data_IF_950015067882
#
_entry.id   IF_950015067882
#
_cell.length_a   1.000
_cell.length_b   1.000
_cell.length_c   1.000
_cell.angle_alpha   90.00
_cell.angle_beta   90.00
_cell.angle_gamma   90.00
#
_symmetry.space_group_name_H-M   'P 1'
#
loop_
_entity.id
_entity.type
_entity.pdbx_description
1 polymer ?
#
# COMPACT_ATOMS: atom_id res chain seq x y z
N UNK A 1 44.05 -12.81 -7.69
CA UNK A 1 42.54 -14.10 -7.23
C UNK A 1 42.02 -12.97 -6.42
N UNK A 2 41.47 -11.73 -6.70
CA UNK A 2 40.72 -10.84 -5.97
C UNK A 2 39.43 -10.16 -6.33
N UNK A 3 39.03 -10.84 -8.33
CA UNK A 3 38.08 -10.42 -8.86
C UNK A 3 36.82 -11.73 -8.44
N UNK A 4 36.94 -12.74 -8.30
CA UNK A 4 35.69 -13.68 -7.85
C UNK A 4 35.56 -13.43 -6.55
N UNK A 5 36.14 -13.47 -5.55
CA UNK A 5 35.57 -13.21 -4.17
C UNK A 5 34.68 -11.72 -3.89
N UNK A 6 34.76 -10.79 -4.43
CA UNK A 6 34.28 -9.58 -5.01
C UNK A 6 32.81 -9.69 -5.64
N UNK A 7 32.71 -10.32 -6.73
CA UNK A 7 31.42 -10.93 -7.40
C UNK A 7 30.82 -12.29 -6.86
N UNK A 8 31.68 -13.18 -5.97
CA UNK A 8 30.79 -13.67 -5.12
C UNK A 8 29.86 -13.20 -3.71
N UNK A 9 30.91 -12.42 -3.11
CA UNK A 9 30.27 -11.43 -2.15
C UNK A 9 28.82 -10.52 -2.52
N UNK A 10 29.23 -10.37 -3.95
CA UNK A 10 28.51 -9.32 -4.64
C UNK A 10 26.85 -10.06 -4.92
N UNK A 11 27.30 -11.50 -5.30
CA UNK A 11 26.05 -12.29 -5.42
C UNK A 11 25.66 -12.84 -4.32
N UNK A 12 25.78 -13.02 -3.27
CA UNK A 12 25.22 -13.69 -2.06
C UNK A 12 25.01 -12.40 -1.63
N UNK A 13 25.76 -10.85 -1.57
CA UNK A 13 24.74 -10.36 -0.71
C UNK A 13 22.81 -9.75 -2.03
N UNK A 14 23.27 -9.94 -3.02
CA UNK A 14 22.32 -10.00 -4.41
C UNK A 14 21.08 -11.07 -3.85
N UNK A 15 21.35 -12.21 -3.39
CA UNK A 15 20.65 -13.41 -3.47
C UNK A 15 20.08 -12.93 -1.86
N UNK A 16 20.48 -12.51 -0.98
CA UNK A 16 19.74 -12.33 0.53
C UNK A 16 19.16 -10.67 0.40
N UNK A 17 19.73 -9.77 0.21
CA UNK A 17 18.87 -8.64 -0.15
C UNK A 17 18.53 -7.82 -1.37
N UNK A 18 17.25 -7.90 -1.76
CA UNK A 18 16.28 -7.40 -2.50
C UNK A 18 15.40 -6.90 -2.20
N UNK A 19 15.07 -5.91 -1.11
CA UNK A 19 14.18 -4.84 -0.52
C UNK A 19 14.96 -3.81 -0.03
N UNK A 20 14.35 -2.46 -0.36
CA UNK A 20 14.96 -1.48 -0.09
C UNK A 20 16.15 -0.58 0.24
N UNK A 21 16.22 0.36 -0.66
CA UNK A 21 17.72 1.26 -0.48
C UNK A 21 18.17 2.09 0.77
N UNK A 22 17.05 2.24 1.39
CA UNK A 22 16.86 3.36 2.53
C UNK A 22 17.49 3.04 4.11
N UNK A 23 17.72 1.47 4.18
CA UNK A 23 17.38 0.43 5.20
C UNK A 23 19.01 0.21 5.25
N UNK A 24 19.78 0.51 3.88
CA UNK A 24 21.13 -0.08 4.13
C UNK A 24 22.01 1.14 4.58
N UNK A 25 21.42 2.38 4.66
CA UNK A 25 22.08 3.54 4.77
C UNK A 25 22.64 3.71 6.80
N UNK A 26 21.41 3.39 7.04
CA UNK A 26 21.43 3.57 8.96
C UNK A 26 22.52 2.24 9.44
N UNK A 27 22.39 0.81 8.50
CA UNK A 27 22.65 -0.43 9.01
C UNK A 27 24.70 -0.11 8.90
N UNK A 28 25.27 0.29 8.06
CA UNK A 28 26.42 0.81 6.94
C UNK A 28 27.25 1.30 8.04
N UNK A 29 27.54 1.47 9.59
CA UNK A 29 28.31 1.57 10.61
C UNK A 29 28.72 0.47 11.19
N UNK A 30 27.90 -0.34 11.86
CA UNK A 30 27.31 -1.41 12.06
C UNK A 30 28.09 -2.92 10.95
N UNK A 31 27.86 -2.53 10.44
CA UNK A 31 27.58 -3.46 9.01
C UNK A 31 29.21 -3.70 8.05
N UNK A 32 30.06 -2.04 8.26
CA UNK A 32 31.16 -2.21 7.94
C UNK A 32 32.00 -2.61 8.60
N UNK A 33 32.32 -2.25 10.43
CA UNK A 33 33.22 -2.77 11.17
C UNK A 33 32.77 -4.69 11.01
N UNK A 34 31.64 -4.92 10.96
CA UNK A 34 31.62 -7.00 10.87
C UNK A 34 32.45 -7.70 9.56
N UNK A 35 32.02 -6.27 8.49
CA UNK A 35 33.07 -6.38 7.30
C UNK A 35 34.39 -6.29 6.76
N UNK A 36 34.48 -5.55 7.78
CA UNK A 36 36.36 -5.09 7.93
C UNK A 36 36.74 -6.31 8.69
N UNK A 37 36.29 -6.88 9.94
CA UNK A 37 36.80 -8.20 10.31
C UNK A 37 37.06 -9.38 9.60
N UNK A 38 35.54 -9.68 8.60
CA UNK A 38 35.83 -10.55 7.57
C UNK A 38 36.95 -10.66 6.35
N UNK A 39 36.98 -9.42 6.00
CA UNK A 39 38.43 -9.01 4.95
C UNK A 39 39.28 -8.84 5.72
N UNK A 40 39.85 -8.71 6.65
CA UNK A 40 40.84 -8.68 7.33
C UNK A 40 41.50 -10.11 7.72
N UNK A 41 40.60 -10.85 8.02
CA UNK A 41 41.06 -12.19 8.50
C UNK A 41 39.52 -13.18 8.51
N UNK A 42 39.31 -14.00 7.07
CA UNK A 42 38.91 -14.25 7.42
C UNK A 42 38.19 -15.99 7.68
N UNK A 43 39.49 -16.27 8.05
CA UNK A 43 39.14 -17.81 9.00
C UNK A 43 39.40 -17.54 10.39
N UNK A 44 39.67 -16.27 10.47
CA UNK A 44 39.48 -16.06 12.09
C UNK A 44 37.99 -15.68 12.43
N UNK A 45 37.47 -15.22 11.68
CA UNK A 45 36.01 -14.60 11.75
C UNK A 45 35.61 -16.05 11.38
N UNK A 46 35.42 -16.62 10.68
CA UNK A 46 34.64 -17.74 10.70
C UNK A 46 34.60 -19.06 11.60
N UNK A 47 36.29 -19.26 12.14
CA UNK A 47 36.50 -19.83 13.46
C UNK A 47 35.78 -19.19 14.79
N UNK A 48 35.70 -18.12 14.93
CA UNK A 48 35.32 -17.06 15.87
C UNK A 48 33.78 -17.57 15.95
N UNK A 49 33.03 -17.67 14.33
CA UNK A 49 31.51 -17.31 14.48
C UNK A 49 31.45 -19.07 14.51
N UNK A 50 32.08 -19.98 14.05
CA UNK A 50 32.03 -21.33 14.45
C UNK A 50 31.97 -21.51 16.08
N UNK A 51 32.86 -20.94 16.82
CA UNK A 51 33.08 -21.44 18.09
C UNK A 51 32.48 -20.58 18.80
N UNK A 52 31.76 -19.40 18.71
CA UNK A 52 30.99 -19.09 19.73
C UNK A 52 29.19 -19.61 19.11
N UNK A 53 29.00 -20.10 18.10
CA UNK A 53 27.86 -20.84 17.61
C UNK A 53 28.19 -22.34 18.32
N UNK A 54 29.10 -23.29 18.65
CA UNK A 54 29.41 -24.09 19.12
C UNK A 54 29.40 -24.50 20.34
N UNK A 55 29.88 -23.53 21.16
CA UNK A 55 30.66 -23.52 22.29
C UNK A 55 29.41 -24.07 23.33
N UNK A 56 28.06 -23.65 23.09
CA UNK A 56 27.04 -24.15 24.25
C UNK A 56 26.50 -26.02 23.87
N UNK A 57 27.08 -26.60 22.14
CA UNK A 57 26.81 -27.78 22.32
C UNK A 57 28.30 -28.32 23.11
N UNK A 58 29.06 -27.37 22.53
CA UNK A 58 30.63 -28.51 23.41
C UNK A 58 30.68 -28.87 25.14
N UNK A 59 29.70 -27.83 25.62
CA UNK A 59 29.30 -27.55 26.60
C UNK A 59 28.92 -28.61 27.38
N UNK A 60 27.53 -28.85 26.79
CA UNK A 60 26.75 -29.61 26.65
C UNK A 60 26.68 -31.51 26.33
N UNK A 61 27.62 -31.32 25.18
CA UNK A 61 28.46 -32.76 25.37
C UNK A 61 29.65 -32.99 26.64
N UNK A 62 30.48 -31.82 26.85
CA UNK A 62 31.63 -32.45 27.85
C UNK A 62 30.88 -32.78 29.22
N UNK A 63 29.43 -32.16 29.27
CA UNK A 63 28.81 -32.21 30.43
C UNK A 63 27.89 -33.47 30.56
N UNK A 64 27.82 -34.45 29.85
CA UNK A 64 27.47 -35.72 29.44
C UNK A 64 26.23 -35.83 29.20
N UNK A 65 25.47 -34.81 28.41
CA UNK A 65 23.92 -34.38 27.64
C UNK A 65 24.55 -35.10 26.53
N UNK A 66 24.34 -35.70 25.79
CA UNK A 66 24.67 -36.15 23.86
C UNK A 66 23.59 -35.76 23.89
N UNK A 67 22.38 -36.57 24.23
CA UNK A 67 21.17 -36.34 23.34
C UNK A 67 20.19 -34.98 22.72
N UNK A 68 20.92 -33.52 24.22
CA UNK A 68 20.78 -32.34 23.71
C UNK A 68 21.76 -31.94 22.83
N UNK A 69 22.98 -32.60 23.27
CA UNK A 69 23.82 -31.67 21.89
C UNK A 69 23.70 -32.61 20.89
N UNK A 70 23.10 -33.38 20.78
CA UNK A 70 22.93 -34.01 19.40
C UNK A 70 21.57 -33.21 18.43
N UNK A 71 20.33 -33.17 19.49
CA UNK A 71 19.54 -31.84 18.87
C UNK A 71 19.45 -30.83 18.58
N UNK A 72 20.76 -29.77 19.29
CA UNK A 72 20.86 -28.87 18.99
C UNK A 72 22.33 -28.64 17.73
N UNK A 73 22.63 -29.90 17.49
CA UNK A 73 23.46 -30.03 16.35
C UNK A 73 22.80 -29.91 15.20
N UNK A 74 21.49 -31.22 14.98
CA UNK A 74 20.93 -30.93 14.11
C UNK A 74 20.10 -29.69 13.73
N UNK A 75 19.74 -28.89 14.46
CA UNK A 75 19.05 -27.73 14.78
C UNK A 75 19.76 -26.29 13.95
N UNK A 76 21.41 -27.17 14.34
CA UNK A 76 22.35 -25.86 13.59
C UNK A 76 22.37 -25.95 12.24
N UNK A 77 22.51 -27.09 12.16
CA UNK A 77 22.69 -27.99 10.66
C UNK A 77 21.29 -28.06 9.56
N UNK A 78 20.65 -27.95 10.22
CA UNK A 78 19.44 -27.24 9.91
C UNK A 78 18.91 -26.02 9.59
N UNK A 79 19.09 -25.47 10.45
CA UNK A 79 19.21 -23.77 10.02
C UNK A 79 20.10 -23.25 9.55
N UNK A 80 21.52 -23.89 9.23
CA UNK A 80 22.34 -23.63 7.86
C UNK A 80 21.90 -23.72 7.17
N UNK A 81 20.81 -24.59 6.61
CA UNK A 81 20.19 -24.79 4.84
C UNK A 81 19.25 -23.14 5.07
N UNK A 82 19.05 -23.00 5.61
CA UNK A 82 17.04 -21.69 5.81
C UNK A 82 17.45 -20.35 6.14
N UNK A 83 18.76 -20.06 6.45
CA UNK A 83 19.34 -18.40 6.97
C UNK A 83 18.43 -18.21 8.05
N UNK A 84 18.47 -18.60 9.92
CA UNK A 84 18.28 -17.76 10.58
C UNK A 84 18.78 -18.00 11.68
N UNK A 85 19.65 -16.84 11.96
CA UNK A 85 20.22 -17.17 13.75
C UNK A 85 19.71 -16.10 14.39
N UNK A 86 18.57 -16.31 15.62
CA UNK A 86 17.95 -15.57 16.27
C UNK A 86 16.88 -16.16 17.56
N UNK A 87 17.10 -17.31 18.37
CA UNK A 87 16.68 -17.91 19.06
C UNK A 87 16.73 -17.77 20.24
N UNK A 88 15.65 -17.34 20.88
CA UNK A 88 14.95 -17.03 22.45
C UNK A 88 14.44 -18.24 22.28
N UNK A 89 14.42 -19.44 23.02
CA UNK A 89 13.18 -19.89 23.66
C UNK A 89 11.99 -19.67 23.34
N UNK A 90 10.76 -19.93 22.32
CA UNK A 90 9.57 -20.01 22.08
C UNK A 90 9.24 -21.34 22.24
N UNK A 91 8.19 -21.51 22.79
CA UNK A 91 7.26 -22.77 23.14
C UNK A 91 6.99 -23.59 21.63
N UNK A 92 6.88 -24.67 21.51
CA UNK A 92 6.65 -25.36 20.22
C UNK A 92 5.56 -24.52 19.87
N UNK A 93 5.22 -24.28 18.71
CA UNK A 93 4.45 -24.15 17.76
C UNK A 93 2.91 -25.01 17.81
N UNK A 94 1.47 -24.43 17.87
CA UNK A 94 0.70 -25.57 17.48
C UNK A 94 0.77 -25.69 16.25
N UNK A 95 0.90 -27.06 15.45
CA UNK A 95 1.11 -26.91 14.66
C UNK A 95 -0.50 -27.10 13.65
N UNK A 96 -1.49 -26.20 14.14
CA UNK A 96 -2.25 -26.04 13.31
C UNK A 96 -2.39 -24.72 13.25
N UNK A 97 -1.95 -23.92 14.10
CA UNK A 97 -1.55 -22.31 13.70
C UNK A 97 -1.10 -21.99 12.18
N UNK A 98 -1.06 -20.82 11.67
CA UNK A 98 0.09 -20.75 10.50
C UNK A 98 1.07 -19.99 11.38
N UNK A 99 1.83 -20.30 10.59
CA UNK A 99 3.90 -20.06 10.94
C UNK A 99 3.65 -18.36 11.40
N UNK A 100 3.85 -17.41 11.86
CA UNK A 100 4.68 -15.95 12.00
C UNK A 100 3.22 -15.66 13.38
N UNK A 101 3.44 -14.40 13.30
CA UNK A 101 2.59 -13.30 13.99
C UNK A 101 1.36 -12.78 13.36
N UNK A 102 0.24 -12.26 13.99
CA UNK A 102 -0.87 -11.38 13.15
C UNK A 102 0.02 -9.96 12.35
N UNK A 103 0.55 -9.58 12.57
CA UNK A 103 1.31 -8.55 12.12
C UNK A 103 1.88 -8.98 10.70
N UNK A 104 3.02 -10.15 10.57
CA UNK A 104 3.21 -10.64 9.85
C UNK A 104 1.93 -10.81 8.07
N UNK A 105 1.13 -11.53 9.17
CA UNK A 105 0.18 -11.94 7.99
C UNK A 105 -1.05 -10.82 7.55
N UNK A 106 -1.10 -9.69 8.46
CA UNK A 106 -1.49 -8.16 7.98
C UNK A 106 -0.31 -7.83 7.03
N UNK A 107 0.73 -7.75 6.63
CA UNK A 107 1.76 -7.49 6.30
C UNK A 107 1.92 -8.22 4.57
N UNK A 108 1.57 -9.47 4.64
CA UNK A 108 1.16 -10.12 3.23
C UNK A 108 -0.18 -9.77 3.02
N UNK A 109 -1.01 -9.36 3.79
CA UNK A 109 -2.22 -8.88 3.04
C UNK A 109 -2.66 -7.94 2.61
N UNK A 110 -1.79 -6.89 3.22
CA UNK A 110 -1.50 -5.31 2.55
C UNK A 110 -0.78 -6.02 1.24
N UNK A 111 0.53 -6.50 0.78
CA UNK A 111 1.13 -6.83 -0.18
C UNK A 111 0.19 -7.43 -1.22
N UNK A 112 -0.03 -8.72 -0.84
CA UNK A 112 -1.42 -9.30 -1.87
C UNK A 112 -2.32 -8.48 -2.64
N UNK A 113 -2.94 -7.72 -1.58
CA UNK A 113 -4.19 -7.07 -1.90
C UNK A 113 -3.62 -5.87 -2.58
N UNK A 114 -2.56 -5.30 -2.42
CA UNK A 114 -2.16 -4.01 -3.35
C UNK A 114 -1.89 -4.55 -4.91
N UNK A 115 -0.99 -5.71 -4.78
CA UNK A 115 -0.79 -6.46 -6.07
C UNK A 115 -1.98 -7.09 -6.74
N UNK A 116 -3.74 -6.82 -6.30
CA UNK A 116 -4.99 -7.58 -6.74
C UNK A 116 -5.01 -9.31 -6.91
N UNK A 117 -4.22 -9.45 -5.99
CA UNK A 117 -3.99 -10.91 -5.12
C UNK A 117 -5.49 -11.20 -5.09
N UNK A 118 -6.59 -10.91 -4.83
CA UNK A 118 -7.37 -11.41 -4.50
C UNK A 118 -7.25 -12.63 -3.47
N UNK A 119 -7.22 -14.08 -3.54
CA UNK A 119 -7.22 -15.15 -2.95
C UNK A 119 -6.09 -15.42 -2.23
N UNK A 120 -4.56 -14.61 -2.49
CA UNK A 120 -3.58 -14.38 -1.35
C UNK A 120 -3.86 -13.45 -0.15
N UNK A 121 -4.91 -12.51 -0.61
CA UNK A 121 -5.08 -11.11 0.44
C UNK A 121 -6.36 -12.37 1.47
N UNK A 122 -7.37 -12.48 1.08
CA UNK A 122 -8.26 -13.38 1.81
C UNK A 122 -7.58 -14.43 2.85
N UNK A 123 -6.46 -15.21 1.81
CA UNK A 123 -5.97 -16.43 3.41
C UNK A 123 -5.17 -15.87 4.03
N UNK A 124 -4.28 -14.90 3.36
CA UNK A 124 -3.66 -13.99 4.58
C UNK A 124 -4.65 -13.55 5.92
N UNK A 125 -5.66 -12.47 5.57
CA UNK A 125 -6.30 -12.36 6.63
C UNK A 125 -6.85 -13.53 7.65
N UNK A 126 -7.68 -14.49 6.65
CA UNK A 126 -7.93 -15.77 7.88
C UNK A 126 -6.88 -16.01 8.54
N UNK A 127 -5.74 -16.08 8.57
CA UNK A 127 -4.73 -17.01 8.88
C UNK A 127 -4.22 -15.54 10.16
N UNK A 128 -4.70 -14.32 9.77
CA UNK A 128 -4.59 -13.28 10.68
C UNK A 128 -5.48 -13.26 11.75
N UNK A 129 -6.78 -13.55 11.31
CA UNK A 129 -7.91 -14.09 12.26
C UNK A 129 -8.21 -15.27 13.49
N UNK A 130 -6.92 -16.53 12.63
CA UNK A 130 -7.00 -17.26 13.27
C UNK A 130 -5.99 -17.48 14.46
N UNK A 131 -4.97 -16.55 14.14
CA UNK A 131 -3.87 -16.09 15.48
C UNK A 131 -4.61 -15.06 16.25
N UNK A 132 -5.76 -14.39 15.55
CA UNK A 132 -6.13 -13.17 16.98
C UNK A 132 -7.06 -13.98 17.93
N UNK A 133 -8.11 -14.89 17.46
CA UNK A 133 -8.38 -15.91 17.71
C UNK A 133 -7.69 -16.77 18.94
N UNK A 134 -6.37 -16.95 18.42
CA UNK A 134 -5.73 -18.46 19.30
C UNK A 134 -4.89 -17.27 20.58
N UNK A 135 -4.66 -16.04 20.11
CA UNK A 135 -4.25 -15.08 21.00
C UNK A 135 -5.32 -14.25 22.18
N UNK A 136 -6.22 -14.58 22.11
CA UNK A 136 -7.51 -14.34 23.11
C UNK A 136 -7.82 -15.56 23.49
N UNK A 137 -7.78 -16.84 23.27
CA UNK A 137 -7.95 -17.98 23.97
C UNK A 137 -7.25 -17.97 25.19
N UNK A 138 -5.95 -17.52 24.27
CA UNK A 138 -4.62 -17.78 25.53
C UNK A 138 -5.13 -16.87 26.34
N UNK A 139 -5.11 -15.21 26.18
CA UNK A 139 -5.77 -14.31 27.57
C UNK A 139 -6.89 -14.92 28.30
N UNK A 140 -7.84 -15.10 27.89
CA UNK A 140 -9.11 -16.30 28.43
C UNK A 140 -8.15 -17.14 29.68
N UNK A 141 -7.38 -18.04 28.93
CA UNK A 141 -6.94 -19.15 29.67
C UNK A 141 -5.97 -18.53 30.92
N UNK A 142 -4.94 -17.45 30.55
CA UNK A 142 -4.20 -17.00 31.28
C UNK A 142 -4.40 -15.09 31.29
N UNK A 143 -4.97 -14.81 32.07
CA UNK A 143 -5.30 -13.03 31.82
C UNK A 143 -4.22 -12.33 32.68
N UNK A 144 -2.90 -12.45 32.12
CA UNK A 144 -1.83 -11.18 32.86
C UNK A 144 -2.57 -10.18 31.93
N UNK A 145 -2.07 -8.50 32.37
CA UNK A 145 -1.86 -7.97 31.12
C UNK A 145 -1.32 -8.00 29.87
N UNK A 146 0.00 -8.72 29.49
CA UNK A 146 1.00 -8.96 28.74
C UNK A 146 0.04 -9.84 27.32
N UNK A 147 -1.05 -10.98 27.97
CA UNK A 147 -1.77 -11.53 27.19
C UNK A 147 -2.70 -10.78 26.91
N UNK A 148 -3.47 -10.27 27.29
CA UNK A 148 -4.83 -8.99 27.09
C UNK A 148 -4.38 -8.20 26.29
N UNK A 149 -3.21 -7.31 26.19
CA UNK A 149 -2.69 -6.08 25.56
C UNK A 149 -2.29 -7.17 24.13
N UNK A 150 -1.68 -7.88 24.05
CA UNK A 150 -1.53 -8.70 23.00
C UNK A 150 -2.53 -9.60 22.34
N UNK A 151 -3.47 -9.71 22.73
CA UNK A 151 -4.83 -10.29 22.16
C UNK A 151 -5.81 -9.10 21.53
N UNK A 152 -5.66 -8.08 22.22
CA UNK A 152 -6.34 -6.56 21.74
C UNK A 152 -5.46 -6.09 20.68
N UNK A 153 -4.03 -6.02 20.22
CA UNK A 153 -3.41 -5.89 19.37
C UNK A 153 -3.42 -6.65 18.35
N UNK A 154 -3.36 -7.82 18.62
CA UNK A 154 -3.83 -8.93 17.21
C UNK A 154 -5.16 -9.08 16.67
N UNK A 155 -6.64 -8.59 17.83
CA UNK A 155 -7.52 -8.45 17.26
C UNK A 155 -7.38 -6.73 16.33
N UNK A 156 -7.00 -6.34 16.39
CA UNK A 156 -7.19 -4.68 15.36
C UNK A 156 -5.77 -5.04 14.58
N UNK A 157 -5.24 -5.66 14.41
CA UNK A 157 -4.36 -6.09 13.33
C UNK A 157 -4.96 -6.88 11.84
N UNK A 158 -5.60 -7.90 12.68
CA UNK A 158 -7.12 -8.90 11.92
C UNK A 158 -7.48 -8.25 11.18
N UNK A 159 -8.60 -7.39 12.38
CA UNK A 159 -9.76 -6.72 12.00
C UNK A 159 -8.93 -5.68 10.41
N UNK A 160 -8.03 -4.98 10.62
CA UNK A 160 -7.24 -4.29 9.77
C UNK A 160 -7.06 -5.27 8.30
N UNK A 161 -6.23 -6.33 8.61
CA UNK A 161 -6.40 -7.19 7.21
C UNK A 161 -7.13 -8.28 6.64
N UNK A 162 -8.35 -8.32 7.59
CA UNK A 162 -9.49 -8.16 6.82
C UNK A 162 -10.60 -7.02 5.87
N UNK A 163 -10.25 -6.05 6.40
CA UNK A 163 -10.45 -4.84 5.48
C UNK A 163 -9.73 -4.27 4.36
N UNK A 164 -8.45 -4.84 4.30
CA UNK A 164 -7.36 -4.85 3.47
C UNK A 164 -7.57 -5.88 2.21
N UNK A 165 -8.10 -7.14 2.89
CA UNK A 165 -8.33 -7.97 2.02
C UNK A 165 -9.57 -8.43 1.16
N UNK A 166 -10.72 -7.34 1.80
CA UNK A 166 -12.10 -6.78 0.91
C UNK A 166 -11.86 -6.03 -0.19
N UNK A 167 -10.65 -5.19 0.29
CA UNK A 167 -10.47 -4.06 -0.81
C UNK A 167 -9.74 -4.87 -1.95
N UNK A 168 -9.01 -5.39 -1.74
CA UNK A 168 -7.90 -6.32 -3.18
C UNK A 168 -8.94 -6.87 -4.09
N UNK A 169 -9.68 -7.06 -4.53
CA UNK A 169 -10.99 -6.67 -5.87
C UNK A 169 -11.43 -5.72 -6.13
N UNK A 170 -11.50 -4.72 -5.46
CA UNK A 170 -10.90 -2.95 -6.13
C UNK A 170 -9.63 -2.89 -6.96
N UNK A 171 -8.96 -3.71 -6.35
CA UNK A 171 -7.29 -3.23 -6.80
C UNK A 171 -7.24 -4.18 -8.00
N UNK A 172 -7.75 -5.20 -7.80
CA UNK A 172 -7.96 -6.27 -9.13
C UNK A 172 -8.53 -5.86 -10.34
N UNK A 173 -9.66 -5.28 -10.08
CA UNK A 173 -10.23 -4.21 -11.02
C UNK A 173 -8.73 -2.92 -11.65
N UNK A 174 -9.27 -2.32 -10.65
CA UNK A 174 -7.88 -1.02 -11.33
C UNK A 174 -6.97 -1.37 -12.19
N UNK A 175 -5.82 -2.55 -11.07
CA UNK A 175 -4.61 -3.17 -11.89
C UNK A 175 -4.73 -3.46 -13.35
N UNK A 176 -6.42 -4.11 -13.87
CA UNK A 176 -6.61 -4.64 -15.08
C UNK A 176 -6.46 -3.18 -15.84
N UNK A 177 -6.97 -1.68 -15.88
CA UNK A 177 -6.65 -0.86 -16.21
C UNK A 177 -5.31 0.05 -16.34
N UNK A 178 -4.94 0.85 -17.15
CA UNK A 178 -3.78 1.14 -17.50
C UNK A 178 -3.45 2.71 -16.51
N UNK A 179 -4.78 3.44 -16.08
CA UNK A 179 -4.58 4.35 -15.66
C UNK A 179 -4.66 3.92 -13.96
N UNK A 180 -5.22 3.35 -13.81
CA UNK A 180 -5.14 2.06 -12.12
C UNK A 180 -3.69 1.67 -12.59
N UNK A 181 -3.14 1.08 -12.93
CA UNK A 181 -1.81 1.02 -13.04
C UNK A 181 -0.49 1.94 -12.96
N UNK A 182 -0.86 3.04 -13.69
CA UNK A 182 -0.36 3.77 -13.51
C UNK A 182 -0.17 5.11 -11.98
N UNK A 183 -1.50 4.88 -11.90
CA UNK A 183 -1.70 5.82 -10.25
C UNK A 183 -1.10 4.50 -9.14
N UNK A 184 -1.65 3.41 -9.42
CA UNK A 184 -1.03 2.27 -8.25
C UNK A 184 0.68 2.36 -8.47
N UNK A 185 1.36 2.30 -9.40
CA UNK A 185 2.71 2.61 -9.32
C UNK A 185 3.29 4.30 -9.03
N UNK A 186 2.56 5.33 -9.13
CA UNK A 186 2.81 7.02 -8.38
C UNK A 186 2.72 6.46 -7.03
N UNK A 187 1.53 5.66 -6.36
CA UNK A 187 1.62 5.80 -4.79
C UNK A 187 3.20 5.17 -4.66
N UNK A 188 2.79 3.56 -5.14
CA UNK A 188 4.16 3.11 -4.64
C UNK A 188 5.46 3.68 -4.76
N UNK A 189 5.96 4.45 -5.44
CA UNK A 189 6.88 5.57 -5.52
C UNK A 189 7.16 6.75 -4.23
N UNK A 190 4.98 7.28 -4.40
CA UNK A 190 5.60 8.05 -3.16
C UNK A 190 5.67 7.77 -1.85
N UNK A 191 4.79 6.48 -1.69
CA UNK A 191 4.76 5.81 -0.16
C UNK A 191 3.21 6.78 0.45
N UNK A 192 2.58 7.18 -0.63
CA UNK A 192 1.44 7.46 -0.14
C UNK A 192 0.62 6.24 0.29
N UNK A 193 -0.08 6.12 1.90
CA UNK A 193 -0.90 4.53 2.41
C UNK A 193 -2.07 4.93 1.58
N UNK A 194 -2.71 3.99 2.01
CA UNK A 194 -4.21 3.70 2.18
C UNK A 194 -4.72 3.32 3.56
N UNK A 195 -5.36 3.88 3.86
CA UNK A 195 -6.13 3.41 5.13
C UNK A 195 -7.26 3.06 5.18
N UNK A 196 -8.12 2.17 6.22
CA UNK A 196 -9.35 1.79 6.15
C UNK A 196 -9.60 1.93 7.61
N UNK A 197 -10.63 2.85 7.71
CA UNK A 197 -11.33 3.11 8.72
C UNK A 197 -12.73 2.77 9.09
N UNK A 198 -12.56 2.00 10.48
CA UNK A 198 -14.10 2.09 10.74
C UNK A 198 -14.62 3.65 11.89
N UNK A 199 -14.58 4.45 11.26
CA UNK A 199 -14.90 5.60 11.74
C UNK A 199 -16.55 5.48 11.31
N UNK A 200 -17.39 6.22 12.30
CA UNK A 200 -19.15 6.56 12.03
C UNK A 200 -19.42 7.90 10.82
N UNK A 201 -17.68 8.86 11.36
CA UNK A 201 -18.23 10.16 10.37
C UNK A 201 -17.35 9.86 9.16
N UNK A 202 -16.87 9.10 8.96
CA UNK A 202 -15.86 8.68 7.33
C UNK A 202 -16.86 7.41 7.01
N UNK A 203 -17.68 7.13 7.30
CA UNK A 203 -18.90 6.27 6.50
C UNK A 203 -19.24 6.65 5.22
N UNK A 204 -18.83 5.36 4.33
CA UNK A 204 -19.29 6.20 2.78
C UNK A 204 -18.70 7.13 2.42
N UNK A 205 -17.22 7.25 2.57
CA UNK A 205 -15.90 8.42 2.42
C UNK A 205 -15.02 7.34 1.77
N UNK A 206 -14.51 8.36 0.75
CA UNK A 206 -13.10 7.67 0.49
C UNK A 206 -12.49 9.68 0.07
N UNK A 207 -11.97 9.66 0.64
CA UNK A 207 -10.99 10.65 0.56
C UNK A 207 -9.37 10.96 1.01
N UNK A 208 -8.65 11.49 -0.16
CA UNK A 208 -7.15 12.07 0.25
C UNK A 208 -7.09 13.14 0.93
N UNK A 209 -6.29 12.76 2.16
CA UNK A 209 -6.00 13.65 3.95
C UNK A 209 -4.10 14.26 2.65
N UNK A 210 -4.26 15.33 2.51
CA UNK A 210 -2.72 15.98 1.76
C UNK A 210 -1.56 16.04 2.84
N UNK A 211 -2.33 16.37 4.34
CA UNK A 211 -1.55 16.18 5.97
C UNK A 211 -0.71 15.25 5.86
N UNK A 212 -1.55 14.08 5.87
CA UNK A 212 -1.06 12.93 6.17
C UNK A 212 -0.56 12.10 5.24
N UNK A 213 -0.62 12.63 4.13
CA UNK A 213 -0.62 11.71 2.56
C UNK A 213 -0.79 10.17 2.62
N UNK A 214 -2.16 10.28 3.12
CA UNK A 214 -2.91 8.89 2.94
C UNK A 214 -4.52 9.59 2.46
N UNK A 215 -4.55 8.30 1.35
CA UNK A 215 -6.07 7.96 1.37
C UNK A 215 -6.79 6.85 2.28
N UNK A 216 -7.74 7.39 2.93
CA UNK A 216 -9.00 7.27 4.06
C UNK A 216 -10.12 6.62 3.11
N UNK A 217 -10.39 5.37 3.70
CA UNK A 217 -11.88 4.58 3.28
C UNK A 217 -12.19 4.27 4.11
N UNK A 218 -13.28 4.57 4.37
CA UNK A 218 -14.38 3.79 5.14
C UNK A 218 -14.79 2.50 4.66
N UNK A 219 -14.52 1.75 6.01
CA UNK A 219 -14.69 -0.04 5.77
C UNK A 219 -16.05 -0.29 5.27
N UNK A 220 -17.27 0.20 5.24
CA UNK A 220 -18.56 0.29 4.96
C UNK A 220 -18.65 0.12 3.35
N UNK A 221 -17.66 1.21 2.92
CA UNK A 221 -17.31 1.37 1.47
C UNK A 221 -17.06 0.01 0.67
N UNK A 222 -16.67 -0.95 1.29
CA UNK A 222 -15.77 -1.86 1.26
C UNK A 222 -16.57 -3.36 0.62
N UNK A 223 -17.98 -3.37 1.53
CA UNK A 223 -19.10 -4.06 1.46
C UNK A 223 -19.78 -3.64 0.10
N UNK A 224 -19.47 -2.51 -0.79
CA UNK A 224 -20.46 -2.19 -2.01
C UNK A 224 -19.63 -2.77 -3.17
N UNK A 225 -20.25 -2.44 -4.40
CA UNK A 225 -19.87 -2.66 -5.71
C UNK A 225 -18.14 -2.45 -6.15
N UNK A 226 -17.24 -3.87 -5.95
CA UNK A 226 -16.03 -3.51 -6.24
C UNK A 226 -14.93 -2.41 -7.60
N UNK A 227 -16.44 -2.31 -8.75
CA UNK A 227 -16.15 -1.42 -9.59
C UNK A 227 -16.00 -0.08 -8.85
N UNK A 228 -17.48 0.50 -7.95
CA UNK A 228 -17.69 1.63 -7.63
C UNK A 228 -16.11 1.70 -6.69
N UNK A 229 -15.66 1.13 -5.87
CA UNK A 229 -14.29 1.00 -4.90
C UNK A 229 -13.13 1.44 -6.11
N UNK A 230 -13.00 0.83 -6.81
CA UNK A 230 -12.04 0.63 -7.97
C UNK A 230 -11.63 2.42 -8.82
N UNK A 231 -13.19 2.65 -9.18
CA UNK A 231 -13.03 4.10 -9.41
C UNK A 231 -12.77 5.27 -8.25
N UNK A 232 -13.55 5.03 -7.14
CA UNK A 232 -13.16 5.90 -6.12
C UNK A 232 -11.90 5.96 -5.62
N UNK A 233 -11.02 4.79 -5.45
CA UNK A 233 -9.88 4.78 -5.21
C UNK A 233 -8.44 5.48 -6.43
N UNK A 234 -9.16 5.21 -7.44
CA UNK A 234 -8.47 6.02 -8.66
C UNK A 234 -9.01 7.74 -8.25
N UNK A 235 -9.48 8.16 -8.10
CA UNK A 235 -10.36 9.78 -7.97
C UNK A 235 -8.80 9.66 -6.84
N UNK A 236 -9.47 9.19 -5.27
CA UNK A 236 -8.23 9.71 -4.48
C UNK A 236 -6.60 9.68 -4.87
N UNK A 237 -6.34 8.10 -5.75
CA UNK A 237 -5.05 8.42 -6.07
C UNK A 237 -4.55 9.71 -6.91
N UNK A 238 -5.40 10.31 -7.79
CA UNK A 238 -5.18 11.18 -9.06
C UNK A 238 -4.63 12.85 -8.13
N UNK A 239 -5.80 12.67 -6.77
CA UNK A 239 -5.62 13.68 -5.94
C UNK A 239 -4.23 13.76 -4.85
N UNK A 240 -3.76 12.68 -4.47
CA UNK A 240 -2.35 12.25 -4.30
C UNK A 240 -1.28 12.72 -5.31
N UNK A 241 -1.27 12.01 -6.61
CA UNK A 241 -0.76 12.91 -7.73
C UNK A 241 -0.81 14.45 -7.97
N UNK A 242 -1.81 14.71 -7.93
CA UNK A 242 -1.79 16.42 -8.13
C UNK A 242 -1.15 17.12 -6.97
N UNK A 243 -1.19 16.85 -5.95
CA UNK A 243 -0.76 17.49 -4.51
C UNK A 243 0.49 17.10 -4.73
N UNK A 244 1.20 16.13 -5.15
CA UNK A 244 2.82 16.52 -5.36
C UNK A 244 3.00 16.44 -6.34
N UNK A 245 2.59 16.77 -7.26
CA UNK A 245 3.21 17.38 -8.55
C UNK A 245 3.07 18.56 -8.73
N UNK A 246 2.01 19.30 -8.50
CA UNK A 246 1.52 20.48 -8.83
C UNK A 246 1.53 21.32 -7.24
N UNK A 247 1.00 20.69 -6.59
CA UNK A 247 1.03 21.68 -4.84
C UNK A 247 -0.92 21.63 -4.68
N UNK A 248 -1.09 22.24 -3.65
CA UNK A 248 -2.22 22.76 -3.49
C UNK A 248 -3.32 23.62 -4.13
N UNK A 249 -4.24 23.87 -4.23
CA UNK A 249 -4.44 25.16 -4.17
C UNK A 249 -4.75 25.91 -2.37
N UNK A 250 -4.13 26.86 -2.23
CA UNK A 250 -3.54 26.98 -1.44
C UNK A 250 -4.45 28.44 -1.16
N UNK A 251 -5.29 28.67 -0.11
CA UNK A 251 -6.60 29.58 -0.05
C UNK A 251 -5.91 31.02 0.78
N UNK A 252 -4.48 30.90 1.05
CA UNK A 252 -4.22 31.92 2.00
C UNK A 252 -3.11 32.45 0.96
N UNK A 253 -2.97 31.59 -0.50
CA UNK A 253 -1.95 32.61 -1.25
C UNK A 253 -2.53 32.85 -2.81
N UNK A 254 -4.12 32.51 -2.80
CA UNK A 254 -4.69 32.90 -4.47
C UNK A 254 -5.75 33.66 -3.62
N UNK A 255 -6.26 34.24 -4.65
CA UNK A 255 -7.98 35.04 -4.54
C UNK A 255 -8.95 33.91 -4.40
N UNK A 256 -9.65 34.49 -3.80
CA UNK A 256 -11.14 33.26 -3.97
C UNK A 256 -11.15 32.69 -5.25
N UNK A 257 -11.70 33.25 -6.30
CA UNK A 257 -12.64 32.76 -7.19
C UNK A 257 -11.21 32.04 -8.23
N UNK A 258 -9.67 32.22 -8.05
CA UNK A 258 -8.76 31.61 -8.35
C UNK A 258 -8.45 30.49 -7.76
N UNK A 259 -8.73 30.43 -6.27
CA UNK A 259 -8.78 29.17 -5.34
C UNK A 259 -10.15 27.83 -6.09
N UNK A 260 -11.22 28.90 -6.32
CA UNK A 260 -12.56 28.10 -6.47
C UNK A 260 -12.34 27.37 -7.59
N UNK A 261 -11.47 27.98 -8.85
CA UNK A 261 -11.70 27.48 -9.93
C UNK A 261 -10.65 26.31 -10.25
N UNK A 262 -9.37 26.93 -8.82
CA UNK A 262 -8.59 25.49 -9.39
C UNK A 262 -8.92 24.44 -8.71
N UNK A 263 -9.52 24.28 -7.65
CA UNK A 263 -10.23 23.24 -6.99
C UNK A 263 -11.30 22.51 -7.54
N UNK A 264 -11.90 22.94 -8.56
CA UNK A 264 -12.90 22.80 -9.24
C UNK A 264 -12.16 22.09 -10.76
N UNK A 265 -11.18 22.57 -11.27
CA UNK A 265 -10.37 22.20 -11.80
C UNK A 265 -9.88 20.31 -11.41
N UNK A 266 -9.26 20.65 -10.54
CA UNK A 266 -8.74 19.42 -9.64
C UNK A 266 -9.82 18.11 -9.83
N UNK A 267 -10.92 18.47 -9.12
CA UNK A 267 -11.56 17.53 -9.24
C UNK A 267 -12.18 17.06 -10.14
N UNK A 268 -12.59 17.91 -11.27
CA UNK A 268 -12.76 17.36 -12.75
C UNK A 268 -11.43 16.32 -13.26
N UNK A 269 -10.46 16.93 -12.69
CA UNK A 269 -9.41 16.18 -13.63
C UNK A 269 -9.17 14.44 -12.61
N UNK A 270 -9.82 14.31 -11.37
CA UNK A 270 -10.26 13.15 -10.26
C UNK A 270 -10.95 12.72 -11.05
N UNK A 271 -12.46 13.28 -11.81
CA UNK A 271 -13.52 13.05 -12.01
C UNK A 271 -13.18 12.03 -13.71
N UNK A 272 -12.12 12.60 -14.24
CA UNK A 272 -11.75 12.11 -15.83
C UNK A 272 -10.95 10.64 -15.41
N UNK A 273 -10.32 10.26 -14.68
CA UNK A 273 -9.86 9.40 -14.11
C UNK A 273 -10.63 8.01 -13.49
N UNK A 274 -11.80 8.47 -13.00
CA UNK A 274 -12.79 7.86 -12.91
C UNK A 274 -13.20 7.22 -14.41
N UNK A 275 -13.42 8.59 -15.02
CA UNK A 275 -14.28 8.03 -16.60
C UNK A 275 -13.25 6.95 -17.33
N UNK A 276 -12.03 7.16 -17.17
CA UNK A 276 -10.72 6.50 -17.94
C UNK A 276 -11.02 4.92 -17.28
N UNK A 277 -11.23 5.10 -16.17
CA UNK A 277 -11.22 3.35 -15.32
C UNK A 277 -12.74 2.95 -15.84
N UNK A 278 -13.46 3.19 -15.90
CA UNK A 278 -14.81 2.98 -16.73
C UNK A 278 -14.72 2.93 -17.99
N UNK A 279 -14.14 3.29 -18.32
CA UNK A 279 -14.34 2.74 -20.42
C UNK A 279 -13.64 1.96 -20.27
N UNK A 280 -11.97 1.72 -19.55
CA UNK A 280 -11.78 0.57 -19.67
C UNK A 280 -11.85 -1.08 -19.17
N UNK A 281 -12.52 -0.80 -18.11
CA UNK A 281 -13.72 -1.84 -17.60
C UNK A 281 -14.70 -2.55 -18.86
N UNK A 282 -15.71 -0.92 -19.06
CA UNK A 282 -16.13 -1.58 -20.35
C UNK A 282 -15.76 -2.21 -21.31
N UNK A 283 -14.90 -1.82 -21.57
CA UNK A 283 -14.18 -2.60 -22.89
C UNK A 283 -13.98 -3.90 -22.87
N UNK A 284 -13.36 -4.42 -20.98
CA UNK A 284 -13.51 -5.72 -20.82
C UNK A 284 -14.93 -6.57 -20.52
N UNK A 285 -16.07 -6.02 -20.90
CA UNK A 285 -17.29 -6.76 -20.18
C UNK A 285 -17.77 -6.11 -19.37
N UNK A 286 -17.36 -5.40 -18.27
CA UNK A 286 -18.03 -4.94 -17.32
C UNK A 286 -19.49 -4.22 -17.38
N UNK A 287 -20.63 -4.54 -16.74
CA UNK A 287 -21.83 -3.65 -17.01
C UNK A 287 -21.79 -2.27 -15.98
N UNK A 288 -21.42 -1.08 -16.44
CA UNK A 288 -20.86 -0.06 -15.57
C UNK A 288 -22.01 1.14 -16.44
N UNK A 289 -22.89 2.00 -15.42
CA UNK A 289 -24.23 2.53 -16.31
C UNK A 289 -23.01 4.11 -16.21
N UNK A 290 -23.42 4.28 -17.72
CA UNK A 290 -22.89 6.15 -18.14
C UNK A 290 -23.64 7.17 -17.26
N UNK A 291 -22.39 7.64 -16.09
CA UNK A 291 -22.78 8.94 -15.68
C UNK A 291 -23.05 10.21 -16.58
N UNK A 292 -23.72 11.24 -15.70
CA UNK A 292 -24.02 12.33 -16.09
C UNK A 292 -22.91 13.48 -16.35
N UNK A 293 -21.54 13.17 -15.91
CA UNK A 293 -20.20 13.45 -16.25
C UNK A 293 -19.40 13.08 -16.94
N UNK A 294 -19.63 11.86 -17.26
CA UNK A 294 -18.92 11.25 -18.45
C UNK A 294 -19.64 11.94 -19.85
N UNK A 295 -21.00 12.29 -19.37
CA UNK A 295 -21.89 12.25 -20.86
C UNK A 295 -21.58 13.70 -21.08
N UNK A 296 -21.21 14.52 -20.12
CA UNK A 296 -20.67 15.96 -20.29
C UNK A 296 -19.40 15.77 -21.02
N UNK A 297 -18.34 15.29 -20.50
CA UNK A 297 -16.83 15.04 -20.64
C UNK A 297 -16.91 14.81 -22.37
N UNK A 298 -17.54 13.61 -22.62
CA UNK A 298 -17.22 12.89 -23.85
C UNK A 298 -17.98 13.82 -25.08
N UNK A 299 -18.92 14.71 -24.92
CA UNK A 299 -20.12 15.04 -25.60
C UNK A 299 -19.31 16.45 -26.26
N UNK A 300 -18.46 16.79 -24.63
CA UNK A 300 -17.71 18.39 -25.00
C UNK A 300 -16.29 18.54 -25.84
N UNK A 301 -16.03 16.90 -25.80
CA UNK A 301 -14.63 16.33 -26.12
C UNK A 301 -14.74 16.02 -27.38
N UNK A 302 -16.25 15.38 -27.84
CA UNK A 302 -16.19 15.05 -29.18
C UNK A 302 -16.57 16.54 -29.97
N UNK A 303 -17.74 17.17 -29.97
CA UNK A 303 -17.95 18.57 -29.99
C UNK A 303 -16.60 19.34 -30.44
N UNK A 304 -15.94 19.35 -29.56
CA UNK A 304 -14.41 20.13 -29.82
C UNK A 304 -13.26 19.67 -31.09
N UNK A 305 -13.44 17.98 -30.75
CA UNK A 305 -12.70 17.88 -32.53
C UNK A 305 -13.23 17.94 -33.47
N UNK A 306 -14.66 17.82 -33.44
CA UNK A 306 -15.42 17.64 -34.71
C UNK A 306 -14.99 19.17 -35.13
N UNK A 307 -15.13 20.77 -34.57
CA UNK A 307 -15.31 21.62 -34.45
C UNK A 307 -13.43 21.84 -35.25
N UNK A 308 -12.59 21.35 -34.70
CA UNK A 308 -11.53 21.26 -35.09
C UNK A 308 -11.01 20.57 -36.46
N UNK A 309 -11.74 19.99 -36.88
CA UNK A 309 -11.44 19.94 -37.97
C UNK A 309 -11.34 20.39 -39.11
N UNK A 310 -10.46 20.26 -40.41
CA UNK A 310 -10.51 21.62 -41.31
C UNK A 310 -9.65 23.31 -40.49
N UNK A 311 -9.62 23.07 -38.83
CA UNK A 311 -8.87 24.15 -38.72
C UNK A 311 -7.42 24.22 -38.68
N UNK A 312 -7.20 23.40 -39.29
CA UNK A 312 -5.34 23.11 -39.44
C UNK A 312 -4.58 23.03 -38.29
N UNK A 313 -5.56 22.99 -37.63
CA UNK A 313 -4.41 21.82 -36.22
C UNK A 313 -4.02 20.42 -36.89
N UNK A 314 -3.12 20.08 -35.67
CA UNK A 314 -2.42 18.84 -35.66
C UNK A 314 -3.62 17.92 -34.83
N UNK A 315 -3.60 16.83 -35.21
CA UNK A 315 -4.41 15.82 -34.65
C UNK A 315 -4.06 15.96 -32.71
N UNK A 316 -3.09 16.08 -32.54
CA UNK A 316 -2.57 16.42 -31.30
C UNK A 316 -3.01 17.36 -30.40
N UNK A 317 -2.74 18.70 -31.10
CA UNK A 317 -2.80 19.54 -31.08
C UNK A 317 -4.67 19.65 -30.70
N UNK A 318 -5.20 19.01 -31.59
CA UNK A 318 -7.05 19.01 -31.20
C UNK A 318 -7.33 18.22 -30.34
N UNK A 319 -6.84 17.17 -30.18
CA UNK A 319 -6.83 16.31 -28.53
C UNK A 319 -6.50 17.09 -27.83
N UNK A 320 -5.73 17.47 -27.37
CA UNK A 320 -5.03 18.70 -26.05
C UNK A 320 -6.39 19.77 -26.05
N UNK A 321 -6.69 20.71 -27.15
CA UNK A 321 -7.61 21.21 -26.93
C UNK A 321 -8.82 20.90 -26.52
N UNK A 322 -9.16 19.64 -27.14
CA UNK A 322 -10.45 19.31 -26.72
C UNK A 322 -10.60 18.63 -25.18
N UNK A 323 -9.85 18.04 -24.58
CA UNK A 323 -9.34 17.85 -23.16
C UNK A 323 -9.51 19.13 -22.45
N UNK A 324 -9.05 19.97 -22.77
CA UNK A 324 -8.86 21.51 -21.79
C UNK A 324 -10.05 22.00 -21.62
N UNK A 325 -11.24 21.88 -22.68
CA UNK A 325 -12.76 22.18 -22.67
C UNK A 325 -13.61 21.33 -22.08
N UNK A 326 -13.36 20.52 -22.37
CA UNK A 326 -14.29 19.46 -21.79
C UNK A 326 -13.94 19.36 -19.98
N UNK A 327 -12.56 19.05 -19.88
CA UNK A 327 -12.16 19.74 -18.45
C UNK A 327 -12.77 20.57 -17.89
N UNK A 328 -12.74 21.79 -18.61
CA UNK A 328 -13.23 23.28 -18.15
C UNK A 328 -14.97 23.20 -18.01
N UNK A 329 -15.63 22.44 -19.06
CA UNK A 329 -17.40 21.93 -18.71
C UNK A 329 -17.77 21.10 -17.69
N UNK A 330 -16.69 20.02 -17.48
CA UNK A 330 -16.95 19.29 -16.70
C UNK A 330 -16.81 20.02 -15.20
N UNK A 331 -15.72 20.71 -14.58
CA UNK A 331 -15.13 21.68 -13.80
C UNK A 331 -16.42 22.64 -13.53
N UNK A 332 -17.04 23.12 -14.47
CA UNK A 332 -18.57 24.21 -14.56
C UNK A 332 -20.00 23.09 -14.07
N UNK A 333 -19.71 21.99 -14.38
CA UNK A 333 -21.07 21.18 -14.25
C UNK A 333 -20.60 21.29 -12.50
N UNK A 334 -19.00 19.59 -12.27
CA UNK A 334 -18.74 19.90 -11.05
C UNK A 334 -19.57 20.89 -9.75
N UNK A 335 -19.09 22.49 -10.52
CA UNK A 335 -19.12 23.32 -9.32
C UNK A 335 -20.72 23.86 -8.77
N UNK A 336 -21.50 23.50 -9.82
CA UNK A 336 -23.24 22.97 -9.96
C UNK A 336 -23.54 22.35 -8.94
N UNK A 337 -22.83 21.16 -8.60
CA UNK A 337 -23.23 19.57 -8.54
C UNK A 337 -22.97 19.83 -6.59
N UNK A 338 -23.61 19.06 -5.86
CA UNK A 338 -23.98 19.01 -4.63
C UNK A 338 -22.79 17.62 -4.29
N UNK A 339 -21.80 17.98 -3.18
CA UNK A 339 -20.75 17.10 -3.00
C UNK A 339 -21.48 15.63 -1.94
N UNK A 340 -20.76 15.08 -2.04
CA UNK A 340 -21.14 13.36 -1.23
C UNK A 340 -21.33 13.55 0.12
N UNK A 341 -21.07 14.51 0.72
CA UNK A 341 -21.28 14.94 2.14
C UNK A 341 -22.00 16.12 2.58
N UNK A 342 -22.35 16.68 1.71
CA UNK A 342 -23.03 18.07 2.01
C UNK A 342 -24.02 18.94 1.20
N UNK A 343 -25.32 19.84 1.69
CA UNK A 343 -26.29 20.40 1.15
C UNK A 343 -25.76 21.40 0.63
N UNK A 344 -24.59 21.83 0.39
CA UNK A 344 -23.94 23.06 -0.40
C UNK A 344 -23.50 22.94 -1.95
N UNK A 345 -23.79 23.26 -2.93
CA UNK A 345 -22.78 22.75 -4.27
C UNK A 345 -21.16 23.38 -4.11
N UNK A 346 -20.41 22.59 -4.87
CA UNK A 346 -18.70 22.30 -4.40
C UNK A 346 -18.09 23.92 -4.54
N UNK A 347 -18.74 24.59 -5.62
CA UNK A 347 -18.10 25.67 -5.78
C UNK A 347 -18.38 26.60 -4.31
N UNK A 348 -19.36 26.57 -3.47
CA UNK A 348 -20.10 27.06 -2.62
C UNK A 348 -18.72 26.36 -1.59
N UNK A 349 -19.09 25.46 -1.14
CA UNK A 349 -18.46 24.26 -0.19
C UNK A 349 -16.99 25.09 0.01
N UNK A 350 -16.02 25.09 -1.80
CA UNK A 350 -14.56 25.25 -1.67
C UNK A 350 -14.55 27.14 -1.61
N UNK A 351 -15.69 27.61 -1.93
CA UNK A 351 -15.68 29.05 -1.20
C UNK A 351 -15.51 29.63 0.24
N UNK A 352 -16.41 28.70 0.84
CA UNK A 352 -16.74 28.34 2.80
C UNK A 352 -14.87 28.18 2.95
N UNK A 353 -14.35 27.02 2.40
CA UNK A 353 -13.28 27.13 2.94
C UNK A 353 -11.92 28.03 3.02
N UNK A 354 -12.39 28.97 1.46
CA UNK A 354 -11.29 29.90 1.45
C UNK A 354 -11.95 30.98 2.53
N UNK A 355 -13.05 31.12 2.63
CA UNK A 355 -13.87 32.46 3.49
C UNK A 355 -13.37 32.00 4.85
N UNK A 356 -13.08 30.85 5.16
CA UNK A 356 -12.70 30.62 6.55
C UNK A 356 -11.05 30.70 7.11
N UNK A 357 -10.21 30.49 5.86
CA UNK A 357 -8.53 30.26 6.29
C UNK A 357 -8.42 32.14 6.29
#
# INVERSE_FOLDING_TARGET
>A
MATGAVEGARDFGCHFHICNPEDFRETWPSTRDSLWHTVTGPIGAAQDGWDAATANIRGDYNAGYEERSAGRVALIVGSSVFGAIGLGIRSVPDPDLPSGGVATHLTAVTREGRLGNVAGAERAAENAERLAEASEEQARKDPTQENLDQAERDRRDAGRARSEAKAAPAFELLLDTRVGRDLNAFLHRQGTEIEFVNDPDRRGHVLYDPHTDTIIMGEDFLDGDPVEAASRIAHEMTHARQTSEEGNADPTRMDRDTYIKRSLEREADSVVSEIQVYEELWEQGHDIPITEWETTYNNSYESYMEESEGSGMSREQAEENADIVARGELAGLIGAQYPSAGNIPYAEYYGNAWDQS
#
